data_IF_609455216188
#
_entry.id   IF_609455216188
#
_cell.length_a   1.000
_cell.length_b   1.000
_cell.length_c   1.000
_cell.angle_alpha   90.00
_cell.angle_beta   90.00
_cell.angle_gamma   90.00
#
_symmetry.space_group_name_H-M   'P 1'
#
loop_
_entity.id
_entity.type
_entity.pdbx_description
1 polymer ?
#
# COMPACT_ATOMS: atom_id res chain seq x y z
N UNK A 1 -1.06 -21.09 -22.36
CA UNK A 1 -0.18 -20.75 -21.38
C UNK A 1 0.90 -19.40 -21.04
N UNK A 2 1.03 -19.63 -22.00
CA UNK A 2 2.46 -18.29 -22.48
C UNK A 2 1.87 -16.75 -22.36
N UNK A 3 0.40 -16.84 -22.37
CA UNK A 3 -0.20 -15.25 -22.53
C UNK A 3 -0.35 -14.71 -20.87
N UNK A 4 -0.56 -15.75 -20.10
CA UNK A 4 -0.82 -14.79 -18.41
C UNK A 4 0.35 -14.25 -17.99
N UNK A 5 1.81 -15.00 -18.16
CA UNK A 5 3.12 -14.36 -17.73
C UNK A 5 3.64 -12.88 -18.45
N UNK A 6 2.79 -12.84 -19.10
CA UNK A 6 3.19 -11.44 -19.66
C UNK A 6 2.28 -10.37 -19.17
N UNK A 7 1.65 -10.29 -17.93
CA UNK A 7 0.83 -9.15 -17.35
C UNK A 7 0.83 -9.63 -15.68
N UNK A 8 1.95 -10.27 -15.27
CA UNK A 8 2.19 -10.35 -13.79
C UNK A 8 3.25 -9.09 -13.73
N UNK A 9 2.25 -7.98 -13.40
CA UNK A 9 2.70 -6.98 -12.98
C UNK A 9 3.61 -7.14 -11.63
N UNK A 10 4.51 -7.50 -11.69
CA UNK A 10 5.58 -7.53 -10.39
C UNK A 10 5.46 -6.25 -9.43
N UNK A 11 4.72 -6.32 -8.89
CA UNK A 11 4.44 -4.97 -8.36
C UNK A 11 6.15 -4.61 -7.48
N UNK A 12 6.30 -3.50 -7.29
CA UNK A 12 7.40 -2.93 -7.02
C UNK A 12 7.72 -3.20 -5.55
N UNK A 13 6.55 -3.79 -4.99
CA UNK A 13 6.73 -3.79 -3.36
C UNK A 13 7.80 -5.40 -3.41
N UNK A 14 7.13 -6.33 -4.41
CA UNK A 14 7.91 -7.64 -4.40
C UNK A 14 9.75 -7.78 -4.38
N UNK A 15 9.66 -6.49 -5.13
CA UNK A 15 11.09 -6.34 -5.33
C UNK A 15 11.94 -5.40 -4.52
N UNK A 16 10.92 -4.48 -3.65
CA UNK A 16 11.48 -3.99 -2.39
C UNK A 16 11.77 -4.82 -1.17
N UNK A 17 10.94 -6.01 -0.97
CA UNK A 17 11.26 -6.54 -0.09
C UNK A 17 12.38 -7.73 -0.49
N UNK A 18 12.29 -8.03 -1.50
CA UNK A 18 13.72 -8.81 -1.77
C UNK A 18 15.13 -8.03 -1.75
N UNK A 19 14.52 -6.83 -1.96
CA UNK A 19 15.91 -5.62 -1.75
C UNK A 19 16.44 -5.17 -0.18
N UNK A 20 15.13 -5.61 0.55
CA UNK A 20 15.63 -5.37 2.28
C UNK A 20 15.82 -6.86 2.30
N UNK A 21 15.66 -7.89 1.97
CA UNK A 21 16.19 -9.47 2.65
C UNK A 21 17.97 -9.15 2.02
N UNK A 22 17.99 -9.18 0.47
CA UNK A 22 19.23 -8.83 -0.03
C UNK A 22 20.14 -8.40 0.63
N UNK A 23 20.07 -7.25 0.65
CA UNK A 23 20.44 -5.79 1.78
C UNK A 23 20.94 -6.39 3.15
N UNK A 24 19.68 -7.09 3.68
CA UNK A 24 20.16 -7.47 5.03
C UNK A 24 21.16 -8.85 4.87
N UNK A 25 20.90 -9.74 4.24
CA UNK A 25 21.86 -10.61 4.53
C UNK A 25 23.48 -10.22 3.82
N UNK A 26 23.22 -9.25 3.17
CA UNK A 26 24.88 -8.83 2.78
C UNK A 26 25.48 -8.27 3.84
N UNK A 27 24.65 -7.46 4.50
CA UNK A 27 25.06 -6.68 5.88
C UNK A 27 25.52 -7.63 7.28
N UNK A 28 24.67 -8.63 7.49
CA UNK A 28 24.90 -9.61 8.45
C UNK A 28 25.95 -10.77 7.46
N UNK A 29 26.69 -11.11 6.41
CA UNK A 29 27.45 -11.38 5.89
C UNK A 29 28.89 -10.53 6.11
N UNK A 30 28.63 -9.17 6.15
CA UNK A 30 29.78 -7.90 6.13
C UNK A 30 30.05 -8.14 7.70
N UNK A 31 29.03 -8.05 8.68
CA UNK A 31 28.87 -7.99 9.98
C UNK A 31 29.39 -9.11 10.82
N UNK A 32 29.68 -10.39 10.02
CA UNK A 32 29.54 -11.58 10.64
C UNK A 32 28.84 -11.78 11.51
N UNK A 33 27.10 -11.38 11.35
CA UNK A 33 26.16 -11.52 12.37
C UNK A 33 25.30 -12.51 12.08
N UNK A 34 24.37 -12.94 12.21
CA UNK A 34 23.05 -13.78 12.04
C UNK A 34 22.05 -13.49 12.67
N UNK A 35 20.72 -13.06 11.90
CA UNK A 35 19.47 -13.38 12.65
C UNK A 35 19.35 -11.45 13.04
N UNK A 36 20.03 -10.82 12.46
CA UNK A 36 19.75 -9.18 12.25
C UNK A 36 17.99 -8.62 12.86
N UNK A 37 17.28 -9.39 11.75
CA UNK A 37 15.61 -9.16 11.61
C UNK A 37 15.35 -10.24 12.84
N UNK A 38 15.77 -11.18 13.23
CA UNK A 38 15.51 -11.30 14.48
C UNK A 38 15.18 -11.10 15.81
N UNK A 39 16.82 -10.91 15.72
CA UNK A 39 17.36 -9.49 17.05
C UNK A 39 16.26 -8.44 17.00
N UNK A 40 16.58 -7.32 15.80
CA UNK A 40 15.22 -6.03 16.06
C UNK A 40 14.30 -6.62 16.26
N UNK A 41 13.40 -7.62 15.65
CA UNK A 41 12.15 -7.67 16.64
C UNK A 41 11.87 -8.57 17.68
N UNK A 42 12.86 -9.21 18.09
CA UNK A 42 12.71 -9.77 19.59
C UNK A 42 13.03 -8.66 20.73
N UNK A 43 13.59 -7.53 19.92
CA UNK A 43 13.70 -6.22 20.56
C UNK A 43 12.69 -5.42 21.16
N UNK A 44 11.69 -5.50 19.85
CA UNK A 44 10.80 -4.40 19.51
C UNK A 44 9.66 -5.16 20.41
N UNK A 45 9.89 -6.64 20.23
CA UNK A 45 8.83 -7.51 21.06
C UNK A 45 8.52 -7.31 22.67
N UNK A 46 9.91 -7.39 22.50
CA UNK A 46 10.03 -7.37 24.37
C UNK A 46 9.67 -5.80 24.99
N UNK A 47 9.57 -5.08 24.27
CA UNK A 47 8.75 -3.71 24.36
C UNK A 47 6.86 -3.28 24.36
N UNK A 48 7.07 -4.37 23.57
CA UNK A 48 5.02 -4.35 23.19
C UNK A 48 4.75 -5.94 24.31
N UNK A 49 5.51 -6.55 24.63
CA UNK A 49 4.70 -7.88 25.29
C UNK A 49 4.16 -7.16 26.56
N UNK A 50 4.65 -5.95 27.25
CA UNK A 50 3.74 -5.75 28.17
C UNK A 50 2.15 -5.86 28.27
N UNK A 51 1.81 -5.17 27.13
CA UNK A 51 0.31 -5.17 27.29
C UNK A 51 0.01 -5.39 25.60
N UNK A 52 -0.41 -6.67 25.35
CA UNK A 52 -0.66 -7.32 23.88
C UNK A 52 -1.88 -6.38 23.30
N UNK A 53 -2.70 -6.39 23.86
CA UNK A 53 -4.08 -5.80 23.54
C UNK A 53 -3.39 -3.78 23.01
N UNK A 54 -2.88 -3.43 24.16
CA UNK A 54 -2.45 -1.74 23.74
C UNK A 54 -1.20 -1.80 22.78
N UNK A 55 -0.77 -2.92 22.34
CA UNK A 55 0.43 -2.95 21.59
C UNK A 55 -0.60 -3.22 20.13
N UNK A 56 -1.11 -4.17 20.27
CA UNK A 56 -2.24 -4.30 18.56
C UNK A 56 -2.96 -3.39 18.08
N UNK A 57 -3.26 -2.66 19.39
CA UNK A 57 -4.61 -1.29 19.21
C UNK A 57 -3.51 -0.19 18.82
N UNK A 58 -1.89 0.02 19.38
CA UNK A 58 -1.70 1.22 18.85
C UNK A 58 -0.13 0.94 18.25
N UNK A 59 0.68 0.11 18.74
CA UNK A 59 1.73 0.15 17.95
C UNK A 59 1.69 -0.07 16.67
N UNK A 60 1.12 -1.44 15.92
CA UNK A 60 0.78 -1.01 14.96
C UNK A 60 0.12 -0.40 13.69
N UNK A 61 -0.97 0.36 14.21
CA UNK A 61 -1.31 1.89 13.78
C UNK A 61 -0.02 2.72 14.04
N UNK A 62 0.58 3.34 14.97
CA UNK A 62 1.04 4.25 14.76
C UNK A 62 2.49 4.44 14.02
N UNK A 63 2.71 2.84 13.96
CA UNK A 63 3.91 2.46 12.71
C UNK A 63 3.05 2.60 11.17
N UNK A 64 2.08 2.71 10.99
CA UNK A 64 1.32 2.84 9.98
C UNK A 64 1.11 4.42 9.53
N UNK A 65 1.02 4.79 10.51
CA UNK A 65 0.80 6.70 10.43
C UNK A 65 2.33 7.08 10.24
N UNK A 66 3.36 6.49 11.01
CA UNK A 66 4.28 7.28 11.19
C UNK A 66 5.23 7.26 9.72
N UNK A 67 5.15 5.71 9.30
CA UNK A 67 5.65 5.05 7.81
C UNK A 67 4.63 6.74 6.51
N UNK A 68 3.48 6.68 6.83
CA UNK A 68 2.77 7.34 5.70
C UNK A 68 3.35 8.67 5.86
N UNK A 69 3.45 9.30 7.53
CA UNK A 69 3.79 11.39 7.26
C UNK A 69 5.18 11.45 6.78
N UNK A 70 6.18 10.64 7.29
CA UNK A 70 7.21 10.54 6.80
C UNK A 70 7.18 10.65 5.42
N UNK A 71 6.72 9.17 4.59
CA UNK A 71 6.92 8.94 3.25
C UNK A 71 6.31 9.77 2.41
N UNK A 72 4.82 10.43 2.63
CA UNK A 72 4.35 11.04 1.98
C UNK A 72 4.79 12.78 2.05
N UNK A 73 5.79 12.60 2.78
CA UNK A 73 6.10 14.27 3.82
C UNK A 73 7.27 14.73 3.12
N UNK A 74 8.12 13.30 2.56
CA UNK A 74 9.44 13.50 2.13
C UNK A 74 8.76 13.81 0.43
N UNK A 75 8.01 12.95 -0.39
CA UNK A 75 7.52 13.52 -1.31
C UNK A 75 6.74 14.96 -1.45
N UNK A 76 6.30 15.15 -0.79
CA UNK A 76 5.88 16.69 -0.45
C UNK A 76 6.39 17.78 -0.76
N UNK A 77 7.57 17.22 0.33
CA UNK A 77 8.87 18.61 0.23
C UNK A 77 9.20 18.46 -1.40
N UNK A 78 9.68 17.04 -1.70
CA UNK A 78 10.32 16.91 -2.91
C UNK A 78 9.25 18.31 -4.29
N UNK A 79 8.28 17.86 -4.27
CA UNK A 79 7.27 18.62 -4.70
C UNK A 79 7.05 19.97 -4.46
N UNK A 80 7.31 20.25 -3.35
CA UNK A 80 7.85 21.97 -2.82
C UNK A 80 9.13 22.44 -3.69
N UNK A 81 10.36 21.84 -3.51
CA UNK A 81 11.71 22.02 -3.94
C UNK A 81 11.92 22.02 -5.36
N UNK A 82 11.07 20.93 -5.98
CA UNK A 82 11.18 20.80 -7.52
C UNK A 82 10.25 21.33 -8.25
N UNK A 83 9.89 21.92 -7.69
CA UNK A 83 8.35 22.85 -8.22
C UNK A 83 9.08 23.95 -9.39
N UNK A 84 10.42 24.53 -9.43
CA UNK A 84 10.76 25.22 -10.21
C UNK A 84 11.91 24.19 -11.22
N UNK A 85 12.25 23.45 -11.28
CA UNK A 85 13.29 22.28 -11.88
C UNK A 85 12.70 21.22 -12.82
N UNK A 86 12.23 20.42 -11.97
CA UNK A 86 11.42 19.83 -13.15
C UNK A 86 11.14 19.54 -14.44
N UNK A 87 12.52 18.56 -14.68
CA UNK A 87 12.42 18.04 -16.51
C UNK A 87 11.66 18.07 -17.17
N UNK A 88 11.06 18.39 -18.41
CA UNK A 88 10.36 17.83 -19.28
C UNK A 88 10.11 16.46 -18.76
N UNK A 89 10.63 15.19 -18.46
CA UNK A 89 10.41 14.14 -18.47
C UNK A 89 9.60 13.79 -16.83
N UNK A 90 9.88 14.71 -15.92
CA UNK A 90 9.07 14.40 -14.73
C UNK A 90 7.60 14.80 -14.90
N UNK A 91 7.74 16.24 -15.91
CA UNK A 91 6.18 16.62 -16.13
C UNK A 91 5.50 15.96 -17.65
N UNK A 92 6.48 15.25 -18.16
CA UNK A 92 5.56 14.19 -19.15
C UNK A 92 4.68 13.09 -18.03
N UNK A 93 5.15 12.81 -17.49
CA UNK A 93 4.75 11.75 -16.68
C UNK A 93 3.71 12.28 -15.57
N UNK A 94 3.54 13.30 -15.69
CA UNK A 94 2.36 13.96 -14.56
C UNK A 94 1.34 15.01 -15.13
N UNK A 95 -0.06 14.87 -15.66
CA UNK A 95 -0.87 15.12 -16.55
C UNK A 95 -1.87 15.89 -15.78
N UNK A 96 -1.75 16.18 -14.28
CA UNK A 96 -2.61 16.72 -13.61
C UNK A 96 -1.59 18.41 -13.21
N UNK A 97 -2.07 19.31 -13.54
CA UNK A 97 -0.93 20.85 -12.71
C UNK A 97 -1.30 20.40 -11.01
N UNK A 98 0.06 20.60 -10.84
CA UNK A 98 0.33 20.84 -9.15
C UNK A 98 -0.20 22.39 -8.73
N UNK A 99 -1.36 22.27 -8.33
CA UNK A 99 -1.97 23.31 -7.68
C UNK A 99 -1.22 23.61 -6.48
N UNK A 100 -1.58 25.17 -6.74
CA UNK A 100 -0.36 25.95 -5.41
C UNK A 100 -0.98 25.85 -3.89
N UNK A 101 -1.59 25.01 -4.04
CA UNK A 101 -2.03 24.86 -2.16
C UNK A 101 -1.38 23.86 -1.74
N UNK A 102 -0.14 24.44 -0.62
CA UNK A 102 0.46 24.30 0.31
C UNK A 102 -0.45 23.52 1.30
N UNK A 103 -0.90 22.23 1.71
CA UNK A 103 -0.96 21.25 2.56
C UNK A 103 -2.56 21.58 3.14
N UNK A 104 -3.78 21.43 2.37
CA UNK A 104 -5.11 21.59 2.86
C UNK A 104 -5.29 21.10 4.37
N UNK A 105 -5.38 22.32 5.16
CA UNK A 105 -5.53 21.77 6.54
C UNK A 105 -6.89 21.08 6.60
N UNK A 106 -7.83 21.19 5.76
CA UNK A 106 -9.18 20.10 5.91
C UNK A 106 -8.93 18.84 5.59
N UNK A 107 -7.58 19.07 4.33
CA UNK A 107 -7.76 17.47 3.90
C UNK A 107 -6.73 16.76 5.36
N UNK A 108 -5.62 17.71 5.34
CA UNK A 108 -4.95 16.77 6.62
C UNK A 108 -5.78 16.68 7.97
N UNK A 109 -6.89 17.30 8.24
CA UNK A 109 -7.57 16.83 9.38
C UNK A 109 -8.69 15.85 8.74
N UNK A 110 -9.11 15.28 8.00
CA UNK A 110 -9.67 14.07 7.68
C UNK A 110 -8.54 12.71 7.69
N UNK A 111 -7.23 12.76 7.03
CA UNK A 111 -6.08 11.64 7.27
C UNK A 111 -5.87 11.80 8.31
N UNK A 112 -6.07 12.93 9.47
CA UNK A 112 -5.79 12.35 10.99
C UNK A 112 -7.45 12.16 11.46
N UNK A 113 -8.28 12.79 11.17
CA UNK A 113 -9.65 11.72 11.74
C UNK A 113 -9.67 10.01 11.54
N UNK A 114 -9.27 9.43 10.11
CA UNK A 114 -9.14 8.50 9.88
C UNK A 114 -8.31 7.56 10.17
N UNK A 115 -6.93 8.19 10.24
CA UNK A 115 -5.91 7.82 11.10
C UNK A 115 -5.46 7.36 12.49
N UNK A 116 -6.20 8.75 13.46
CA UNK A 116 -6.30 8.58 14.82
C UNK A 116 -7.65 7.74 15.39
N UNK A 117 -8.73 8.33 14.54
CA UNK A 117 -9.73 7.93 15.08
C UNK A 117 -10.54 6.28 14.35
N UNK A 118 -10.51 6.31 13.42
CA UNK A 118 -11.00 5.15 12.57
C UNK A 118 -10.33 3.79 12.28
N UNK A 119 -9.09 4.10 12.31
CA UNK A 119 -8.00 2.72 12.46
C UNK A 119 -7.92 2.34 13.69
N UNK A 120 -7.34 3.21 14.51
CA UNK A 120 -7.79 2.52 16.01
C UNK A 120 -9.10 1.92 16.37
N UNK A 121 -10.03 2.24 15.67
CA UNK A 121 -11.46 1.69 16.24
C UNK A 121 -11.39 0.50 15.90
N UNK A 122 -11.41 0.49 14.50
CA UNK A 122 -11.12 -0.73 14.09
C UNK A 122 -10.23 -1.74 14.20
N UNK A 123 -8.98 -1.48 15.23
CA UNK A 123 -8.22 -2.48 15.66
C UNK A 123 -8.42 -3.12 16.83
N UNK A 124 -9.82 -2.43 17.92
CA UNK A 124 -10.05 -2.84 18.90
C UNK A 124 -11.22 -3.57 18.48
N UNK A 125 -12.03 -3.48 17.63
CA UNK A 125 -13.54 -3.98 16.72
C UNK A 125 -12.58 -5.30 16.53
N UNK A 126 -11.91 -5.44 15.84
CA UNK A 126 -11.26 -6.71 15.42
C UNK A 126 -10.18 -7.42 16.30
N UNK A 127 -9.80 -7.05 17.17
CA UNK A 127 -9.24 -7.40 18.65
C UNK A 127 -10.56 -8.43 18.98
N UNK A 128 -11.72 -7.70 19.39
CA UNK A 128 -13.27 -8.58 20.01
C UNK A 128 -13.44 -9.57 19.05
N UNK A 129 -13.55 -9.18 17.53
CA UNK A 129 -13.69 -9.98 16.42
C UNK A 129 -13.36 -11.51 17.15
N UNK A 130 -11.24 -11.42 16.77
CA UNK A 130 -10.60 -12.57 17.10
C UNK A 130 -10.58 -13.15 18.28
N UNK A 131 -11.09 -12.56 19.67
CA UNK A 131 -11.38 -12.95 20.81
C UNK A 131 -12.50 -14.40 20.98
N UNK A 132 -13.58 -13.43 19.87
CA UNK A 132 -15.29 -14.28 19.60
C UNK A 132 -14.64 -15.60 18.78
N UNK A 133 -13.55 -15.55 18.28
CA UNK A 133 -13.05 -16.61 16.96
C UNK A 133 -12.02 -17.39 17.59
N UNK A 134 -11.64 -17.35 18.74
CA UNK A 134 -10.36 -17.61 19.51
C UNK A 134 -9.40 -17.56 18.16
N UNK A 135 -8.90 -16.69 17.96
CA UNK A 135 -7.62 -16.77 16.69
C UNK A 135 -6.99 -15.41 17.61
N UNK A 136 -6.69 -15.11 18.64
CA UNK A 136 -6.08 -14.12 19.68
C UNK A 136 -4.66 -14.36 19.27
N UNK A 137 -4.77 -15.28 19.92
CA UNK A 137 -2.88 -16.20 19.57
C UNK A 137 -2.69 -16.32 18.61
N UNK A 138 -2.97 -16.82 17.69
CA UNK A 138 -2.60 -17.06 16.23
C UNK A 138 -2.01 -15.58 15.35
N UNK A 139 -2.80 -14.60 15.79
CA UNK A 139 -2.85 -13.46 14.42
C UNK A 139 -1.70 -12.32 15.75
N UNK A 140 -1.93 -12.15 16.95
CA UNK A 140 -1.27 -11.49 17.86
C UNK A 140 -0.56 -11.69 18.41
N UNK A 141 0.57 -12.75 17.50
CA UNK A 141 1.95 -13.49 17.90
C UNK A 141 3.24 -12.35 18.04
N UNK A 142 3.57 -11.62 18.33
CA UNK A 142 4.56 -10.98 18.69
C UNK A 142 5.97 -11.71 19.12
N UNK A 143 5.80 -13.47 19.79
CA UNK A 143 6.81 -13.85 20.11
C UNK A 143 7.71 -14.78 19.09
N UNK A 144 6.90 -15.33 17.82
CA UNK A 144 7.26 -15.76 16.81
C UNK A 144 7.71 -15.23 16.08
N UNK A 145 8.72 -15.83 15.43
CA UNK A 145 9.66 -15.13 14.20
C UNK A 145 9.36 -16.28 13.18
N UNK A 146 8.45 -15.77 12.19
CA UNK A 146 8.47 -16.64 10.71
C UNK A 146 10.12 -16.81 10.22
N UNK A 147 10.49 -17.67 9.63
CA UNK A 147 11.58 -17.84 8.81
C UNK A 147 11.01 -17.15 7.70
N UNK A 148 11.72 -17.02 6.68
CA UNK A 148 11.97 -15.81 5.62
C UNK A 148 10.94 -16.20 4.49
N UNK A 149 10.84 -17.76 4.40
CA UNK A 149 10.38 -18.55 3.28
C UNK A 149 8.82 -18.32 3.73
N UNK A 150 8.58 -18.80 5.02
CA UNK A 150 6.90 -18.87 5.65
C UNK A 150 6.30 -17.15 5.53
N UNK A 151 7.31 -16.85 6.09
CA UNK A 151 7.20 -14.82 5.63
C UNK A 151 6.33 -14.56 4.65
N UNK A 152 7.54 -14.85 3.68
CA UNK A 152 7.68 -14.41 2.23
C UNK A 152 6.05 -14.86 1.06
N UNK A 153 5.84 -16.58 1.80
CA UNK A 153 4.67 -16.82 1.70
C UNK A 153 3.51 -16.37 1.96
N UNK A 154 2.94 -16.35 3.63
CA UNK A 154 2.24 -15.97 3.83
C UNK A 154 1.68 -13.88 3.53
N UNK A 155 2.98 -13.75 3.60
CA UNK A 155 2.90 -12.17 2.83
C UNK A 155 2.06 -12.10 1.72
N UNK A 156 2.53 -12.73 0.32
CA UNK A 156 1.92 -13.07 -1.08
C UNK A 156 0.96 -13.56 -0.93
N UNK A 157 0.15 -14.29 -0.15
CA UNK A 157 -1.28 -14.52 0.14
C UNK A 157 -2.12 -13.36 0.59
N UNK A 158 -1.55 -12.71 1.90
CA UNK A 158 -2.18 -11.46 1.87
C UNK A 158 -2.13 -10.40 1.48
N UNK A 159 -1.18 -10.30 -0.07
CA UNK A 159 -1.09 -9.42 -0.97
C UNK A 159 -2.37 -9.82 -2.22
N UNK A 160 -2.38 -11.05 -2.50
CA UNK A 160 -3.64 -11.61 -3.22
C UNK A 160 -5.19 -11.26 -2.70
N UNK A 161 -5.22 -12.03 -1.43
CA UNK A 161 -6.35 -11.89 -0.52
C UNK A 161 -6.93 -9.87 -0.37
N UNK A 162 -5.83 -9.25 -0.38
CA UNK A 162 -5.93 -8.38 0.00
C UNK A 162 -6.69 -7.61 -1.47
N UNK A 163 -5.62 -7.90 -2.69
CA UNK A 163 -6.35 -7.08 -4.31
C UNK A 163 -7.58 -7.89 -4.28
N UNK A 164 -7.92 -9.15 -4.06
CA UNK A 164 -9.42 -9.77 -4.30
C UNK A 164 -10.42 -8.64 -3.64
N UNK A 165 -10.21 -8.61 -2.66
CA UNK A 165 -10.85 -7.91 -1.10
C UNK A 165 -11.27 -6.78 -1.35
N UNK A 166 -10.03 -5.98 -1.75
CA UNK A 166 -10.06 -4.89 -2.73
C UNK A 166 -11.17 -4.49 -4.01
N UNK A 167 -10.51 -5.29 -4.79
CA UNK A 167 -11.27 -4.91 -5.92
C UNK A 167 -13.01 -5.36 -6.01
N UNK A 168 -13.23 -6.46 -5.53
CA UNK A 168 -14.66 -6.63 -5.31
C UNK A 168 -15.70 -5.68 -4.22
N UNK A 169 -14.81 -5.09 -3.33
CA UNK A 169 -15.40 -4.02 -2.35
C UNK A 169 -15.83 -2.80 -3.23
N UNK A 170 -14.61 -1.91 -4.16
CA UNK A 170 -14.65 -0.99 -4.61
C UNK A 170 -15.16 -1.27 -5.99
N UNK A 171 -15.54 -2.37 -6.86
CA UNK A 171 -15.76 -2.40 -7.63
C UNK A 171 -17.69 -2.44 -6.97
N UNK A 172 -18.15 -3.29 -5.75
CA UNK A 172 -19.55 -2.91 -5.32
C UNK A 172 -19.93 -1.18 -4.72
N UNK A 173 -18.90 -0.59 -4.45
CA UNK A 173 -19.02 0.40 -3.67
C UNK A 173 -19.13 1.51 -4.90
N UNK A 174 -18.39 1.41 -6.45
CA UNK A 174 -18.66 2.07 -7.45
C UNK A 174 -19.95 1.67 -8.27
N UNK A 175 -20.84 0.90 -7.97
CA UNK A 175 -22.39 0.18 -8.33
C UNK A 175 -23.09 1.34 -8.75
N UNK A 176 -23.61 2.04 -9.81
CA UNK A 176 -24.61 3.09 -9.52
C UNK A 176 -25.56 3.53 -8.75
N UNK A 177 -25.84 2.69 -7.83
CA UNK A 177 -27.02 2.53 -6.94
C UNK A 177 -26.46 3.31 -5.53
N UNK A 178 -25.25 2.66 -5.16
CA UNK A 178 -24.34 3.51 -4.42
C UNK A 178 -23.28 4.51 -4.32
N UNK A 179 -22.98 5.06 -5.51
CA UNK A 179 -22.44 5.77 -5.82
C UNK A 179 -22.58 6.57 -6.85
N UNK A 180 -23.63 7.56 -6.82
CA UNK A 180 -24.11 8.17 -8.54
C UNK A 180 -22.68 8.77 -8.77
N UNK A 181 -22.67 8.79 -9.94
CA UNK A 181 -21.87 9.52 -11.00
C UNK A 181 -21.57 10.87 -10.82
N UNK A 182 -22.14 11.56 -10.36
CA UNK A 182 -21.95 13.40 -9.70
C UNK A 182 -20.67 13.22 -8.52
N UNK A 183 -20.57 12.91 -7.41
CA UNK A 183 -19.75 12.64 -6.52
C UNK A 183 -18.43 12.28 -7.18
N UNK A 184 -18.01 12.10 -8.34
CA UNK A 184 -16.56 12.48 -8.64
C UNK A 184 -15.91 13.60 -9.23
N UNK A 185 -15.50 13.97 -7.39
CA UNK A 185 -14.21 15.38 -6.76
C UNK A 185 -12.90 14.57 -7.57
N UNK A 186 -12.67 15.58 -8.50
CA UNK A 186 -11.51 15.84 -9.10
C UNK A 186 -10.62 15.77 -7.74
N UNK A 187 -10.00 15.17 -7.55
CA UNK A 187 -9.08 15.03 -6.01
C UNK A 187 -7.70 16.09 -7.25
N UNK A 188 -7.25 16.92 -6.77
CA UNK A 188 -5.82 17.19 -6.96
C UNK A 188 -4.66 17.12 -6.19
N UNK A 189 -4.13 15.20 -6.82
CA UNK A 189 -3.54 14.44 -5.92
C UNK A 189 -2.22 15.23 -5.64
N UNK A 190 -1.83 15.29 -4.25
CA UNK A 190 -1.12 15.30 -3.53
C UNK A 190 -0.73 13.75 -2.62
N UNK A 191 0.53 13.39 -2.56
CA UNK A 191 1.18 12.32 -1.55
C UNK A 191 0.16 12.01 -0.44
N UNK A 192 -0.32 13.47 0.31
CA UNK A 192 -0.65 13.22 1.55
C UNK A 192 -2.58 12.83 1.66
N UNK A 193 -2.96 12.98 0.15
CA UNK A 193 -4.28 12.67 -0.59
C UNK A 193 -4.56 10.83 -0.19
N UNK A 194 -3.85 10.54 -0.02
CA UNK A 194 -3.75 8.98 -0.42
C UNK A 194 -5.11 8.55 0.42
N UNK A 195 -5.02 9.13 1.57
CA UNK A 195 -6.02 8.30 3.08
C UNK A 195 -6.74 9.78 3.06
N UNK A 196 -6.96 10.83 2.02
CA UNK A 196 -8.12 11.82 2.37
C UNK A 196 -9.16 11.34 1.57
N UNK A 197 -9.90 10.09 2.42
CA UNK A 197 -11.24 9.79 1.88
C UNK A 197 -12.20 10.04 2.38
N UNK A 198 -13.58 9.43 2.48
CA UNK A 198 -14.83 9.81 3.30
C UNK A 198 -14.23 8.58 4.57
N UNK A 199 -15.17 8.86 5.99
CA UNK A 199 -14.42 7.74 7.05
C UNK A 199 -14.14 6.30 6.34
N UNK A 200 -15.83 5.96 6.06
CA UNK A 200 -16.86 4.93 5.85
C UNK A 200 -15.92 4.48 4.46
N UNK A 201 -15.56 5.44 3.39
CA UNK A 201 -14.84 4.74 2.33
C UNK A 201 -13.46 3.98 2.60
N UNK A 202 -12.89 5.25 3.29
CA UNK A 202 -11.15 4.57 3.91
C UNK A 202 -11.54 3.12 5.27
N UNK A 203 -12.63 3.25 5.79
CA UNK A 203 -12.51 2.28 6.07
C UNK A 203 -13.28 0.85 5.27
N UNK A 204 -13.83 0.79 4.70
CA UNK A 204 -14.10 -0.02 3.52
C UNK A 204 -13.46 -0.68 2.64
N UNK A 205 -12.69 0.21 2.12
CA UNK A 205 -11.25 0.39 1.02
C UNK A 205 -9.79 0.20 1.95
N UNK A 206 -9.65 0.75 2.81
CA UNK A 206 -8.32 0.28 3.32
C UNK A 206 -7.99 -0.61 4.38
N UNK A 207 -9.66 -0.74 5.60
CA UNK A 207 -9.41 -1.02 6.59
C UNK A 207 -9.73 -2.60 6.27
N UNK A 208 -10.83 -2.68 5.96
CA UNK A 208 -11.59 -4.21 5.43
C UNK A 208 -10.65 -5.63 4.32
N UNK A 209 -10.19 -4.95 3.35
CA UNK A 209 -9.47 -5.54 2.69
C UNK A 209 -8.07 -6.20 3.06
N UNK A 210 -7.66 -5.09 3.89
CA UNK A 210 -6.67 -5.68 4.75
C UNK A 210 -7.07 -6.50 6.24
N UNK A 211 -7.63 -5.98 6.56
CA UNK A 211 -8.54 -7.22 7.82
C UNK A 211 -8.35 -8.37 7.47
N UNK A 212 -8.93 -8.55 6.46
CA UNK A 212 -9.04 -9.81 5.40
C UNK A 212 -8.20 -10.56 5.32
N UNK A 213 -7.56 -9.91 4.57
CA UNK A 213 -6.02 -10.46 4.14
C UNK A 213 -4.94 -11.25 5.75
N UNK A 214 -5.33 -10.25 6.70
CA UNK A 214 -4.72 -10.89 7.68
C UNK A 214 -5.16 -11.88 8.34
N UNK A 215 -6.56 -12.05 8.30
CA UNK A 215 -7.54 -12.83 9.02
C UNK A 215 -7.38 -14.38 8.01
N UNK A 216 -7.94 -14.68 7.21
CA UNK A 216 -7.96 -15.73 6.27
C UNK A 216 -6.30 -16.38 6.19
N UNK A 217 -5.21 -15.67 6.01
CA UNK A 217 -4.21 -16.31 6.08
C UNK A 217 -3.85 -16.67 7.48
N UNK A 218 -4.31 -16.41 8.57
CA UNK A 218 -3.60 -16.48 9.92
C UNK A 218 -1.67 -16.15 9.93
N UNK A 219 -2.04 -14.54 9.45
CA UNK A 219 -0.52 -13.85 9.20
C UNK A 219 0.14 -13.70 10.58
N UNK A 220 1.56 -13.83 11.16
CA UNK A 220 1.87 -13.30 12.38
C UNK A 220 2.23 -12.58 12.62
N UNK A 221 2.38 -11.39 13.49
CA UNK A 221 3.09 -9.96 13.95
C UNK A 221 3.95 -9.84 12.66
N UNK A 222 5.02 -10.37 12.70
CA UNK A 222 6.15 -9.88 12.00
C UNK A 222 5.78 -9.81 10.63
N UNK A 223 4.75 -10.81 9.84
CA UNK A 223 4.69 -10.88 8.21
C UNK A 223 3.36 -10.00 7.98
N UNK A 224 2.58 -9.39 9.79
CA UNK A 224 1.37 -8.62 9.57
C UNK A 224 2.14 -6.94 9.15
N UNK A 225 3.22 -7.08 10.39
CA UNK A 225 3.74 -5.12 10.08
C UNK A 225 4.22 -4.99 8.61
N UNK A 226 4.66 -6.12 8.04
CA UNK A 226 5.64 -5.90 6.98
C UNK A 226 4.51 -6.04 5.39
N UNK A 227 3.10 -6.48 5.50
CA UNK A 227 2.60 -6.32 5.14
C UNK A 227 1.69 -4.92 4.99
N UNK A 228 1.42 -4.63 6.11
CA UNK A 228 0.81 -3.53 6.34
C UNK A 228 1.67 -2.35 6.28
N UNK A 229 2.99 -2.14 6.17
CA UNK A 229 3.80 -1.11 5.68
C UNK A 229 3.53 -1.34 3.86
N UNK A 230 3.73 -2.52 3.50
CA UNK A 230 3.47 -2.42 1.93
C UNK A 230 2.60 -1.54 1.66
N UNK A 231 1.01 -2.48 2.44
CA UNK A 231 -0.30 -1.64 1.46
C UNK A 231 -0.14 0.10 1.63
N UNK A 232 0.66 0.34 2.80
CA UNK A 232 1.03 2.32 3.18
C UNK A 232 1.72 2.52 2.18
N UNK A 233 2.82 1.87 1.92
CA UNK A 233 4.00 2.41 1.00
C UNK A 233 3.93 2.49 -0.39
N UNK A 234 2.64 1.26 -0.88
CA UNK A 234 2.14 1.01 -2.83
C UNK A 234 1.38 2.31 -3.04
N UNK A 235 0.42 2.97 -2.45
CA UNK A 235 -0.78 4.15 -2.79
C UNK A 235 0.99 5.12 -2.89
N UNK A 236 1.24 5.76 -1.49
CA UNK A 236 2.39 6.67 -1.80
C UNK A 236 3.40 6.57 -3.21
N UNK A 237 3.86 5.63 -3.31
CA UNK A 237 4.65 5.37 -4.81
C UNK A 237 4.05 5.75 -5.98
N UNK A 238 2.68 5.28 -5.97
CA UNK A 238 1.42 5.34 -7.22
C UNK A 238 1.32 6.82 -6.98
N UNK A 239 0.48 7.38 -6.08
CA UNK A 239 0.65 8.86 -6.33
C UNK A 239 1.44 9.86 -6.17
N UNK A 240 2.63 9.27 -5.86
CA UNK A 240 3.74 10.78 -5.85
C UNK A 240 4.40 10.61 -7.29
N UNK A 241 3.43 10.16 -8.29
CA UNK A 241 4.29 10.37 -9.90
C UNK A 241 5.87 9.54 -9.87
N UNK A 242 6.14 9.39 -9.03
CA UNK A 242 7.63 8.79 -8.93
C UNK A 242 7.71 7.33 -9.70
N UNK A 243 8.57 7.17 -10.41
CA UNK A 243 8.86 6.62 -11.77
C UNK A 243 9.58 5.30 -11.34
N UNK A 244 9.48 4.58 -11.14
CA UNK A 244 10.71 2.89 -10.94
C UNK A 244 10.40 2.74 -12.35
N UNK A 245 11.64 2.43 -13.06
CA UNK A 245 12.13 2.37 -14.40
C UNK A 245 11.08 0.42 -14.77
N UNK A 246 10.52 -0.20 -13.62
CA UNK A 246 10.13 -1.37 -14.09
C UNK A 246 8.56 -1.27 -14.16
N UNK A 247 8.09 0.57 -12.98
CA UNK A 247 6.92 0.20 -12.86
C UNK A 247 6.00 1.39 -13.91
N UNK A 248 5.78 1.05 -15.22
CA UNK A 248 5.13 1.92 -16.10
C UNK A 248 3.93 2.76 -16.09
N UNK A 249 3.75 3.85 -16.74
CA UNK A 249 2.54 4.87 -16.60
C UNK A 249 1.33 3.97 -16.82
N UNK A 250 1.11 3.04 -15.99
CA UNK A 250 -0.28 2.53 -15.30
C UNK A 250 -0.90 3.52 -14.10
N UNK A 251 0.26 4.59 -13.24
CA UNK A 251 -0.71 4.76 -12.12
C UNK A 251 -1.77 6.08 -12.71
N UNK A 252 -1.70 7.09 -13.93
CA UNK A 252 -2.35 8.09 -14.06
C UNK A 252 -4.00 7.55 -14.47
N UNK A 253 -3.79 6.38 -15.07
CA UNK A 253 -5.23 5.63 -15.11
C UNK A 253 -5.54 5.12 -13.95
N UNK A 254 -4.95 4.10 -13.28
CA UNK A 254 -5.58 3.32 -11.99
C UNK A 254 -7.26 3.92 -11.63
N UNK A 255 -6.62 5.52 -11.39
CA UNK A 255 -7.86 5.95 -10.78
C UNK A 255 -9.28 6.29 -11.75
N UNK A 256 -8.99 5.95 -12.65
CA UNK A 256 -9.96 6.38 -13.97
C UNK A 256 -10.32 5.01 -14.54
N UNK A 257 -9.48 4.04 -14.83
CA UNK A 257 -9.81 2.55 -14.93
C UNK A 257 -8.58 1.79 -14.58
N UNK A 258 -9.33 1.34 -13.46
CA UNK A 258 -8.61 0.20 -12.74
C UNK A 258 -7.59 -0.69 -12.91
N UNK A 259 -6.07 -0.75 -12.76
CA UNK A 259 -5.09 -1.65 -13.00
C UNK A 259 -5.05 -2.56 -12.06
N UNK A 260 -5.18 -3.74 -11.68
CA UNK A 260 -4.74 -4.73 -11.30
C UNK A 260 -5.36 -5.99 -11.70
N UNK A 261 -4.76 -7.53 -11.48
CA UNK A 261 -4.65 -8.65 -12.22
C UNK A 261 -6.15 -8.77 -12.08
N UNK A 262 -7.05 -8.87 -11.01
CA UNK A 262 -8.77 -8.41 -10.85
C UNK A 262 -9.16 -7.85 -12.01
N UNK A 263 -9.07 -6.58 -12.91
CA UNK A 263 -9.33 -6.09 -13.91
C UNK A 263 -9.63 -6.40 -15.14
N UNK A 264 -7.99 -7.11 -15.02
CA UNK A 264 -7.84 -7.96 -16.31
C UNK A 264 -8.61 -9.09 -16.21
N UNK A 265 -8.54 -10.15 -15.13
CA UNK A 265 -9.58 -11.01 -15.22
C UNK A 265 -11.26 -10.57 -15.61
N UNK A 266 -11.63 -9.56 -14.86
CA UNK A 266 -13.03 -9.01 -15.25
C UNK A 266 -13.25 -8.44 -16.26
N UNK A 267 -12.43 -8.15 -17.14
CA UNK A 267 -12.37 -7.16 -18.47
C UNK A 267 -12.38 -5.70 -18.10
N UNK A 268 -12.84 -5.53 -17.11
CA UNK A 268 -12.42 -3.78 -16.45
C UNK A 268 -11.13 -2.62 -17.43
N UNK A 269 -10.08 -3.48 -17.61
CA UNK A 269 -8.95 -3.01 -18.47
C UNK A 269 -9.17 -2.47 -19.72
N UNK A 270 -10.39 -2.82 -20.25
CA UNK A 270 -10.95 -2.33 -21.70
C UNK A 270 -10.41 -1.07 -22.18
N UNK A 271 -11.06 -0.15 -21.53
CA UNK A 271 -10.33 1.35 -22.13
C UNK A 271 -8.95 1.55 -21.71
N UNK A 272 -8.13 0.90 -20.50
CA UNK A 272 -6.74 1.58 -20.63
C UNK A 272 -6.17 0.55 -21.81
N UNK A 273 -6.32 -0.67 -21.97
CA UNK A 273 -6.04 -1.34 -23.14
C UNK A 273 -6.05 -0.85 -24.86
N UNK A 274 -6.88 0.04 -24.56
CA UNK A 274 -7.29 1.13 -25.98
C UNK A 274 -6.40 2.36 -25.86
N UNK A 275 -5.96 3.06 -24.26
CA UNK A 275 -5.24 4.04 -24.33
C UNK A 275 -3.87 4.56 -25.26
N UNK A 276 -3.58 5.85 -25.02
CA UNK A 276 -2.31 5.78 -25.75
C UNK A 276 -0.81 5.67 -24.71
N UNK A 277 -1.23 5.82 -23.50
CA UNK A 277 -0.59 5.14 -22.68
C UNK A 277 0.04 3.63 -22.63
N UNK A 278 -0.87 3.04 -23.41
CA UNK A 278 -0.34 1.26 -23.24
C UNK A 278 0.94 1.64 -24.55
N UNK A 279 1.11 2.34 -25.29
CA UNK A 279 1.68 2.33 -26.56
C UNK A 279 2.86 3.35 -25.70
N UNK A 280 3.06 4.67 -24.72
CA UNK A 280 4.15 4.74 -23.97
C UNK A 280 4.67 3.81 -23.04
N UNK A 281 4.13 2.86 -22.17
CA UNK A 281 4.28 1.90 -21.49
C UNK A 281 5.19 0.40 -22.55
N UNK A 282 4.97 0.31 -23.72
CA UNK A 282 5.67 -0.57 -24.78
C UNK A 282 7.06 0.32 -24.66
N UNK A 283 7.00 1.43 -24.95
CA UNK A 283 8.12 2.39 -25.99
C UNK A 283 8.93 2.46 -24.80
N UNK A 284 8.49 2.39 -23.43
CA UNK A 284 10.04 2.58 -21.90
C UNK A 284 10.44 1.45 -21.43
N UNK A 285 9.81 0.49 -21.73
CA UNK A 285 10.27 -1.06 -21.92
C UNK A 285 11.20 -1.65 -22.71
N UNK A 286 10.77 -0.78 -24.12
CA UNK A 286 11.66 -1.15 -24.68
C UNK A 286 12.89 -0.71 -24.96
N UNK A 287 13.40 0.87 -24.16
CA UNK A 287 14.78 1.17 -24.15
C UNK A 287 14.93 1.83 -25.51
N UNK A 288 13.65 2.27 -26.07
CA UNK A 288 14.03 2.69 -27.89
C UNK A 288 13.40 4.73 -27.00
N UNK A 289 14.40 5.15 -27.75
CA UNK A 289 13.98 6.24 -27.72
C UNK A 289 13.47 6.87 -28.83
N UNK A 290 12.71 7.93 -29.05
CA UNK A 290 12.43 8.63 -30.58
C UNK A 290 13.81 9.59 -31.08
#
# INVERSE_FOLDING_TARGET
>A
MFRILKFIHINPLYLFILFIYGSTRLIEYIMDTKGTWTGIWSYSSSLLDRNVLLSYIFALPFFVIILHWILAGIFAIRDVIFKRKASSFIRASRRAPIQSHIIDLNLAKTVFINQLIVLPSSMLASYYFLKITNDVESVIDFKTVPSFSLMLYKFVLCMMVHEISFFYIHYMLHHPLIYPQNNKQRKDFTTIENFHQHPLEYFLLNIIPSALAIFLTHSDAVTTTIFLGAIVIAPIFEHSGFHIPTSANQNEFKHENVNGMMDYLHGTCKNFLQSENLKNHKILLSMKSQ
#
